data_IF_593172918698
#
_entry.id   IF_593172918698
#
_cell.length_a   1.000
_cell.length_b   1.000
_cell.length_c   1.000
_cell.angle_alpha   90.00
_cell.angle_beta   90.00
_cell.angle_gamma   90.00
#
_symmetry.space_group_name_H-M   'P 1'
#
loop_
_entity.id
_entity.type
_entity.pdbx_description
1 polymer ?
#
# COMPACT_ATOMS: atom_id res chain seq x y z
N UNK A 1 -23.48 -44.87 54.54
CA UNK A 1 -24.35 -43.66 53.50
C UNK A 1 -23.31 -43.00 52.21
N UNK A 2 -22.76 -42.88 51.18
CA UNK A 2 -22.16 -42.00 50.95
C UNK A 2 -22.66 -41.72 49.34
N UNK A 3 -23.19 -40.69 49.27
CA UNK A 3 -23.70 -40.60 47.48
C UNK A 3 -22.60 -39.65 47.03
N UNK A 4 -22.10 -40.72 46.09
CA UNK A 4 -21.37 -40.18 44.75
C UNK A 4 -22.00 -39.49 43.84
N UNK A 5 -21.88 -38.12 43.86
CA UNK A 5 -22.38 -36.95 42.86
C UNK A 5 -21.75 -36.96 41.96
N UNK A 6 -22.03 -37.25 40.54
CA UNK A 6 -20.95 -37.62 38.79
C UNK A 6 -21.36 -36.16 38.78
N UNK A 7 -20.14 -35.26 39.07
CA UNK A 7 -20.22 -34.25 37.38
C UNK A 7 -20.32 -34.41 36.08
N UNK A 8 -21.40 -34.41 35.51
CA UNK A 8 -20.90 -34.02 34.14
C UNK A 8 -20.34 -32.64 33.74
N UNK A 9 -18.97 -33.06 33.22
CA UNK A 9 -18.12 -31.53 32.70
C UNK A 9 -19.35 -31.73 31.08
N UNK A 10 -19.73 -30.55 30.64
CA UNK A 10 -20.27 -29.94 29.56
C UNK A 10 -19.12 -29.32 28.92
N UNK A 11 -18.37 -30.31 27.62
CA UNK A 11 -17.17 -29.76 26.94
C UNK A 11 -18.02 -28.65 25.86
N UNK A 12 -18.04 -27.75 25.74
CA UNK A 12 -18.80 -26.55 25.30
C UNK A 12 -17.47 -26.24 24.05
N UNK A 13 -17.94 -27.19 22.98
CA UNK A 13 -17.01 -27.23 21.43
C UNK A 13 -17.13 -25.73 21.14
N UNK A 14 -16.30 -24.76 21.14
CA UNK A 14 -16.66 -23.54 20.52
C UNK A 14 -16.25 -23.71 18.97
N UNK A 15 -16.90 -24.27 18.37
CA UNK A 15 -16.51 -24.18 16.73
C UNK A 15 -16.21 -22.68 16.65
N UNK A 16 -15.14 -22.10 16.28
CA UNK A 16 -14.68 -21.26 15.64
C UNK A 16 -15.09 -21.08 14.19
N UNK A 17 -16.54 -20.80 13.49
CA UNK A 17 -16.27 -20.77 12.18
C UNK A 17 -14.88 -19.80 11.67
N UNK A 18 -14.29 -19.91 10.75
CA UNK A 18 -13.33 -18.92 10.29
C UNK A 18 -13.93 -18.81 9.41
N UNK A 19 -15.11 -17.47 9.35
CA UNK A 19 -15.80 -17.07 8.27
C UNK A 19 -14.37 -16.94 7.01
N UNK A 20 -14.59 -17.39 6.04
CA UNK A 20 -14.42 -17.24 5.03
C UNK A 20 -14.14 -16.18 4.20
N UNK A 21 -13.28 -15.27 4.01
CA UNK A 21 -13.00 -14.36 3.37
C UNK A 21 -14.01 -13.62 2.58
N UNK A 22 -14.99 -12.94 2.86
CA UNK A 22 -15.99 -12.60 2.37
C UNK A 22 -15.30 -12.78 0.60
N UNK A 23 -16.11 -12.60 -0.55
CA UNK A 23 -15.63 -12.94 -2.13
C UNK A 23 -15.27 -11.37 -2.64
N UNK A 24 -14.07 -11.02 -1.70
CA UNK A 24 -13.90 -9.58 -2.51
C UNK A 24 -14.65 -9.52 -3.97
N UNK A 25 -16.18 -8.89 -4.30
CA UNK A 25 -16.63 -8.70 -5.62
C UNK A 25 -16.00 -7.83 -6.76
N UNK A 26 -15.09 -8.70 -7.45
CA UNK A 26 -14.25 -8.10 -7.88
C UNK A 26 -15.14 -6.70 -8.78
N UNK A 27 -14.60 -5.53 -8.13
CA UNK A 27 -14.67 -4.25 -8.73
C UNK A 27 -14.64 -4.31 -10.54
N UNK A 28 -15.36 -4.47 -11.33
CA UNK A 28 -15.27 -4.38 -12.78
C UNK A 28 -14.28 -3.19 -13.16
N UNK A 29 -13.00 -3.44 -13.42
CA UNK A 29 -12.12 -2.97 -13.38
C UNK A 29 -12.28 -2.41 -15.46
N UNK A 30 -12.63 -0.77 -15.00
CA UNK A 30 -12.92 -0.53 -16.32
C UNK A 30 -11.67 0.62 -16.89
N UNK A 31 -10.87 -0.37 -17.86
CA UNK A 31 -9.42 0.05 -18.74
C UNK A 31 -9.96 1.26 -19.32
N UNK A 32 -9.14 2.23 -18.95
CA UNK A 32 -9.28 3.27 -20.37
C UNK A 32 -8.14 3.34 -21.56
N UNK A 33 -8.21 4.07 -22.25
CA UNK A 33 -7.97 3.30 -23.72
C UNK A 33 -6.63 3.27 -24.06
N UNK A 34 -5.82 3.77 -23.40
CA UNK A 34 -4.46 3.78 -23.15
C UNK A 34 -3.98 2.72 -23.02
N UNK A 35 -4.98 2.00 -21.86
CA UNK A 35 -4.78 0.82 -21.32
C UNK A 35 -4.85 -0.59 -22.47
N UNK A 36 -6.05 -0.13 -23.27
CA UNK A 36 -6.75 -1.01 -24.21
C UNK A 36 -5.63 -0.85 -25.19
N UNK A 37 -5.25 0.33 -25.55
CA UNK A 37 -3.36 0.35 -26.39
C UNK A 37 -2.91 -0.12 -26.40
N UNK A 38 -1.93 -0.59 -24.87
CA UNK A 38 -0.70 -1.06 -24.78
C UNK A 38 -1.10 -2.15 -24.73
N UNK A 39 -2.55 -2.84 -23.78
CA UNK A 39 -2.59 -4.70 -24.05
C UNK A 39 -2.94 -5.28 -25.36
N UNK A 40 -2.83 -4.28 -26.23
CA UNK A 40 -3.09 -4.84 -27.72
C UNK A 40 -1.45 -4.74 -28.53
N UNK A 41 -0.62 -4.41 -27.84
CA UNK A 41 0.75 -4.10 -28.02
C UNK A 41 1.87 -5.40 -27.59
N UNK A 42 1.12 -5.51 -26.25
CA UNK A 42 2.35 -5.81 -25.20
C UNK A 42 1.27 -7.29 -24.33
N UNK A 43 0.48 -7.39 -24.25
CA UNK A 43 -0.80 -8.52 -23.84
C UNK A 43 0.09 -9.96 -23.74
N UNK A 44 0.71 -10.17 -24.84
CA UNK A 44 1.12 -11.35 -24.49
C UNK A 44 2.20 -11.16 -23.87
N UNK A 45 2.95 -10.66 -23.62
CA UNK A 45 4.77 -10.14 -23.00
C UNK A 45 3.90 -10.40 -21.39
N UNK A 46 3.04 -9.11 -21.39
CA UNK A 46 2.19 -9.28 -19.52
C UNK A 46 1.91 -10.44 -19.18
N UNK A 47 1.19 -11.27 -20.00
CA UNK A 47 0.75 -12.59 -19.64
C UNK A 47 1.69 -13.43 -18.75
N UNK A 48 2.52 -13.65 -20.44
CA UNK A 48 4.15 -14.29 -19.79
C UNK A 48 4.79 -13.93 -18.28
N UNK A 49 4.73 -12.00 -18.03
CA UNK A 49 5.30 -11.75 -17.26
C UNK A 49 4.24 -12.13 -15.22
N UNK A 50 3.12 -11.82 -15.64
CA UNK A 50 1.85 -12.48 -15.17
C UNK A 50 2.43 -13.90 -14.51
N UNK A 51 2.51 -15.05 -14.94
CA UNK A 51 2.86 -16.09 -14.53
C UNK A 51 4.28 -16.32 -13.94
N UNK A 52 5.13 -15.59 -14.65
CA UNK A 52 6.39 -15.41 -13.68
C UNK A 52 6.08 -14.83 -12.22
N UNK A 53 5.41 -14.22 -12.33
CA UNK A 53 5.06 -13.23 -10.90
C UNK A 53 4.49 -14.37 -9.88
N UNK A 54 3.26 -14.42 -10.27
CA UNK A 54 2.13 -15.71 -9.49
C UNK A 54 3.34 -16.15 -8.89
N UNK A 55 3.77 -17.65 -9.81
CA UNK A 55 4.89 -18.30 -9.20
C UNK A 55 5.66 -17.60 -8.48
N UNK A 56 6.27 -16.55 -8.34
CA UNK A 56 7.11 -16.10 -7.48
C UNK A 56 6.49 -15.44 -6.12
N UNK A 57 5.07 -14.93 -6.53
CA UNK A 57 4.64 -14.59 -5.43
C UNK A 57 3.94 -16.16 -4.39
N UNK A 58 3.82 -17.03 -5.12
CA UNK A 58 3.48 -18.13 -4.30
C UNK A 58 4.73 -18.58 -3.26
N UNK A 59 6.18 -18.65 -4.31
CA UNK A 59 7.28 -18.60 -3.40
C UNK A 59 7.33 -17.83 -2.27
N UNK A 60 7.02 -16.86 -1.90
CA UNK A 60 7.26 -15.96 -1.10
C UNK A 60 6.11 -15.72 0.21
N UNK A 61 4.98 -16.26 -0.39
CA UNK A 61 3.55 -16.80 0.52
C UNK A 61 3.84 -18.13 0.90
N UNK A 62 4.62 -19.23 0.66
CA UNK A 62 5.20 -20.45 1.17
C UNK A 62 6.01 -20.35 1.98
N UNK A 63 7.16 -19.14 1.80
CA UNK A 63 8.20 -19.07 2.84
C UNK A 63 7.32 -18.09 4.02
N UNK A 64 6.29 -17.43 3.95
CA UNK A 64 5.92 -16.85 4.74
C UNK A 64 4.79 -17.43 5.44
N UNK A 65 4.72 -19.11 5.39
CA UNK A 65 3.83 -19.68 6.09
C UNK A 65 2.04 -19.24 5.30
N UNK A 66 1.86 -19.61 4.30
CA UNK A 66 0.79 -19.02 3.72
C UNK A 66 0.54 -17.87 3.52
N UNK A 67 0.57 -17.07 4.19
CA UNK A 67 0.50 -15.57 4.10
C UNK A 67 1.12 -14.89 3.21
N UNK A 68 0.57 -13.67 3.08
CA UNK A 68 1.51 -12.41 1.63
C UNK A 68 2.56 -11.91 3.19
N UNK A 69 3.42 -11.02 2.87
CA UNK A 69 4.10 -10.69 3.16
C UNK A 69 3.32 -9.16 4.14
N UNK A 70 3.83 -8.53 5.09
CA UNK A 70 3.75 -7.49 5.53
C UNK A 70 4.58 -6.12 4.84
N UNK A 71 3.68 -4.85 4.20
CA UNK A 71 4.48 -4.27 3.46
C UNK A 71 4.52 -3.15 4.57
N UNK A 72 5.83 -2.41 4.72
CA UNK A 72 5.84 -1.09 5.47
C UNK A 72 6.65 -0.48 3.79
N UNK A 73 5.62 1.37 3.87
CA UNK A 73 6.07 2.21 3.27
C UNK A 73 6.49 3.37 3.80
N UNK A 74 7.70 4.03 3.58
CA UNK A 74 7.81 5.36 4.57
C UNK A 74 8.38 5.94 3.23
N UNK A 75 7.74 7.42 3.25
CA UNK A 75 7.45 8.57 2.35
C UNK A 75 8.26 9.28 3.28
N UNK A 76 9.15 9.64 2.74
CA UNK A 76 9.87 10.87 3.56
C UNK A 76 10.10 11.89 2.57
N UNK A 77 9.81 13.62 3.84
CA UNK A 77 9.06 14.89 3.28
C UNK A 77 10.80 15.84 2.94
N UNK A 78 10.74 16.23 2.13
CA UNK A 78 11.78 17.06 1.59
C UNK A 78 13.17 16.52 1.79
N UNK A 79 13.78 14.92 0.95
CA UNK A 79 14.72 14.64 0.70
C UNK A 79 14.94 14.70 -0.39
N UNK A 80 16.16 15.76 -0.56
CA UNK A 80 16.28 15.61 -1.86
C UNK A 80 17.56 14.06 -2.58
N UNK A 81 17.02 13.65 -3.58
CA UNK A 81 18.37 12.97 -4.17
C UNK A 81 19.65 13.16 -3.52
N UNK A 82 20.42 11.60 -2.90
CA UNK A 82 21.24 11.80 -2.75
C UNK A 82 21.29 11.95 -1.55
N UNK A 83 20.39 12.47 -0.59
CA UNK A 83 21.02 12.91 1.09
C UNK A 83 20.81 11.55 1.47
N UNK A 84 20.10 10.91 1.24
CA UNK A 84 20.10 9.02 1.66
C UNK A 84 20.14 7.94 0.89
N UNK A 85 20.42 6.79 1.22
CA UNK A 85 21.22 5.52 1.02
C UNK A 85 22.33 5.58 -0.15
N UNK A 86 22.94 6.44 -0.07
CA UNK A 86 23.79 6.75 -1.09
C UNK A 86 25.22 6.94 -0.38
N UNK A 87 26.10 6.63 0.17
CA UNK A 87 27.57 6.82 0.66
C UNK A 87 28.17 7.97 0.25
N UNK A 88 28.35 7.64 -1.77
CA UNK A 88 29.02 8.93 -1.96
C UNK A 88 28.19 9.97 -2.08
N UNK A 89 26.67 10.12 -2.44
CA UNK A 89 26.13 11.23 -2.51
C UNK A 89 26.23 12.24 -1.13
N UNK A 90 25.66 11.10 0.09
CA UNK A 90 25.88 11.38 1.30
C UNK A 90 27.43 12.19 1.83
N UNK A 91 28.13 12.02 1.00
CA UNK A 91 29.81 12.35 1.20
C UNK A 91 30.03 14.02 0.66
N UNK A 92 29.68 13.88 -0.77
CA UNK A 92 29.39 15.36 -0.90
C UNK A 92 28.16 16.24 -0.59
N UNK A 93 27.26 15.81 -0.36
CA UNK A 93 26.15 16.85 0.12
C UNK A 93 25.95 17.07 1.65
N UNK A 94 26.81 16.23 2.36
CA UNK A 94 27.17 16.44 4.09
C UNK A 94 26.80 15.62 4.80
N UNK A 95 25.45 14.67 4.46
CA UNK A 95 24.68 14.20 5.09
C UNK A 95 24.86 12.96 5.62
N UNK A 96 24.65 12.19 6.90
CA UNK A 96 24.88 10.68 7.37
C UNK A 96 24.02 10.06 7.82
N UNK A 97 23.86 9.08 7.02
CA UNK A 97 22.93 7.88 6.98
C UNK A 97 23.20 6.26 6.81
N UNK A 98 23.73 5.83 7.43
CA UNK A 98 24.74 5.13 7.69
C UNK A 98 23.58 3.54 7.92
N UNK A 99 22.72 3.90 8.56
CA UNK A 99 21.81 2.12 8.78
C UNK A 99 20.75 2.64 6.99
N UNK A 100 20.57 3.49 6.97
CA UNK A 100 19.81 3.62 5.35
C UNK A 100 20.89 3.24 4.15
N UNK A 101 21.89 3.81 4.71
CA UNK A 101 22.97 3.44 3.43
C UNK A 101 23.24 2.06 3.37
N UNK A 102 23.31 1.27 4.37
CA UNK A 102 23.67 -0.17 4.93
C UNK A 102 22.37 -1.07 3.83
N UNK A 103 20.94 -0.53 4.51
CA UNK A 103 19.90 -0.96 4.26
C UNK A 103 20.00 -0.99 2.56
N UNK A 104 20.21 0.28 1.77
CA UNK A 104 20.00 0.54 0.34
C UNK A 104 20.85 -0.64 -0.33
N UNK A 105 22.28 -1.18 -0.11
CA UNK A 105 23.37 -1.55 0.01
C UNK A 105 22.82 -3.13 -0.23
N UNK A 106 21.75 -3.76 0.83
CA UNK A 106 20.83 -5.08 0.75
C UNK A 106 19.75 -4.92 0.17
N UNK A 107 19.30 -4.14 -1.02
CA UNK A 107 17.97 -3.88 -1.17
C UNK A 107 17.81 -3.32 -2.78
N UNK A 108 17.04 -3.23 -3.75
CA UNK A 108 17.25 -2.66 -4.69
C UNK A 108 17.15 -1.06 -4.87
N UNK A 109 17.72 -0.18 -5.77
CA UNK A 109 17.94 1.16 -5.46
C UNK A 109 17.62 1.54 -6.75
N UNK A 110 16.49 2.21 -6.31
CA UNK A 110 15.56 2.73 -8.10
C UNK A 110 16.23 4.38 -8.46
N UNK A 111 17.75 4.24 -9.06
CA UNK A 111 17.94 5.71 -8.96
C UNK A 111 18.03 6.64 -9.95
N UNK A 112 16.95 6.05 -10.93
CA UNK A 112 15.87 6.85 -11.82
C UNK A 112 14.36 6.77 -11.47
N UNK A 113 14.26 6.96 -10.64
CA UNK A 113 13.06 7.08 -9.78
C UNK A 113 12.75 8.53 -9.65
N UNK A 114 11.29 9.14 -9.90
CA UNK A 114 11.17 10.69 -9.79
C UNK A 114 9.79 10.25 -9.13
N UNK A 115 9.73 11.53 -8.45
CA UNK A 115 8.32 11.92 -7.65
C UNK A 115 7.98 13.32 -8.18
N UNK A 116 6.47 12.96 -7.75
CA UNK A 116 5.92 14.25 -8.38
C UNK A 116 6.89 15.88 -7.65
N UNK A 117 6.59 16.94 -8.11
CA UNK A 117 7.10 18.18 -7.68
C UNK A 117 6.77 19.17 -5.92
N UNK A 118 6.04 18.22 -5.32
CA UNK A 118 5.36 18.94 -4.12
C UNK A 118 4.64 17.87 -3.49
N UNK A 119 4.91 17.67 -2.21
CA UNK A 119 4.76 16.88 -1.04
C UNK A 119 2.91 16.35 -1.79
N UNK A 120 1.66 17.33 -1.19
CA UNK A 120 0.69 16.92 -1.87
C UNK A 120 0.74 15.76 -3.31
N UNK A 121 0.55 16.13 -4.32
CA UNK A 121 0.59 15.49 -6.16
C UNK A 121 1.71 13.87 -5.40
N UNK A 122 2.99 14.44 -4.88
CA UNK A 122 3.77 13.05 -4.63
C UNK A 122 2.68 12.21 -3.64
N UNK A 123 1.82 12.32 -2.94
CA UNK A 123 1.63 11.54 -1.93
C UNK A 123 0.05 11.09 -3.04
N UNK A 124 -0.55 11.81 -3.45
CA UNK A 124 -1.49 11.58 -4.13
C UNK A 124 -0.80 10.28 -5.16
N UNK A 125 -0.11 10.57 -5.92
CA UNK A 125 0.34 9.86 -6.77
C UNK A 125 0.38 8.70 -6.49
N UNK A 126 1.42 8.45 -5.39
CA UNK A 126 1.55 7.29 -4.23
C UNK A 126 0.07 6.42 -4.24
N UNK A 127 -0.52 6.70 -3.35
CA UNK A 127 -1.77 6.14 -2.68
C UNK A 127 -2.94 5.98 -3.72
N UNK A 128 -2.64 6.99 -5.18
CA UNK A 128 -4.22 6.12 -6.05
C UNK A 128 -2.72 5.19 -7.19
N UNK A 129 -1.99 4.91 -7.59
CA UNK A 129 -1.25 5.29 -8.41
C UNK A 129 -1.25 5.83 -9.61
N UNK A 130 -2.05 6.70 -9.91
CA UNK A 130 -2.20 7.71 -11.17
C UNK A 130 -1.54 8.73 -11.01
N UNK A 131 -0.87 9.58 -12.05
CA UNK A 131 -0.46 11.18 -12.12
C UNK A 131 -1.54 11.98 -12.03
N UNK A 132 -1.26 12.90 -11.11
CA UNK A 132 -1.88 14.22 -10.26
C UNK A 132 -2.36 14.76 -11.33
N UNK A 133 -2.08 14.55 -12.56
CA UNK A 133 -2.87 15.61 -13.71
C UNK A 133 -4.05 15.02 -13.65
N UNK A 134 -4.27 13.59 -13.50
CA UNK A 134 -5.58 12.97 -13.76
C UNK A 134 -6.50 12.76 -12.33
N UNK A 135 -5.87 12.38 -11.33
CA UNK A 135 -6.48 12.69 -10.13
C UNK A 135 -7.26 14.02 -9.99
N UNK A 136 -6.84 15.03 -10.58
CA UNK A 136 -6.97 16.63 -10.07
C UNK A 136 -5.77 16.87 -9.28
N UNK A 137 -5.46 16.58 -8.53
CA UNK A 137 -4.59 16.63 -6.89
C UNK A 137 -3.36 17.18 -7.83
N UNK A 138 -2.69 18.51 -8.18
CA UNK A 138 -2.15 18.71 -9.06
C UNK A 138 -0.84 20.23 -7.96
N UNK A 139 -1.98 20.77 -7.07
CA UNK A 139 -0.86 21.62 -6.28
C UNK A 139 -0.83 21.62 -4.97
N UNK A 140 0.11 21.81 -4.54
CA UNK A 140 -0.41 21.50 -2.56
C UNK A 140 -1.35 22.30 -2.05
N UNK A 141 -1.88 21.53 -1.40
CA UNK A 141 -3.36 21.82 -0.53
C UNK A 141 -3.17 22.38 0.51
N UNK A 142 -4.01 23.46 1.11
CA UNK A 142 -3.50 24.13 1.85
C UNK A 142 -4.56 23.78 2.58
N UNK A 143 -4.42 23.73 4.11
CA UNK A 143 -5.87 23.72 5.42
C UNK A 143 -6.98 24.71 5.06
N UNK A 144 -7.82 23.75 5.16
CA UNK A 144 -9.16 24.95 5.26
C UNK A 144 -9.84 25.63 3.88
N UNK A 145 -9.11 24.84 3.25
CA UNK A 145 -9.71 25.46 1.06
C UNK A 145 -10.73 24.42 1.13
N UNK A 146 -11.31 23.76 1.59
CA UNK A 146 -12.47 22.54 1.73
C UNK A 146 -12.39 21.27 0.37
N UNK A 147 -10.91 21.23 -0.02
CA UNK A 147 -10.86 20.28 -0.49
C UNK A 147 -9.74 19.32 -0.42
N UNK A 148 -10.21 18.25 -1.43
CA UNK A 148 -9.18 17.19 -0.91
C UNK A 148 -8.99 16.09 -1.83
N UNK A 149 -8.37 14.92 -1.76
CA UNK A 149 -8.33 13.69 -2.60
C UNK A 149 -9.91 13.45 -3.03
N UNK A 150 -10.36 13.19 -4.04
CA UNK A 150 -11.78 12.65 -4.36
C UNK A 150 -12.41 11.09 -3.93
N UNK A 151 -13.15 11.12 -3.63
CA UNK A 151 -13.97 9.41 -3.07
C UNK A 151 -13.81 8.70 -4.04
N UNK A 152 -13.98 8.89 -5.30
CA UNK A 152 -13.95 7.68 -6.81
C UNK A 152 -12.32 7.87 -6.74
N UNK A 153 -11.33 8.28 -6.59
CA UNK A 153 -10.06 7.49 -6.63
C UNK A 153 -9.57 6.58 -5.64
N UNK A 154 -9.65 5.49 -6.12
CA UNK A 154 -9.35 4.58 -5.41
C UNK A 154 -7.71 4.30 -4.61
N UNK A 155 -7.66 4.40 -3.19
CA UNK A 155 -6.15 3.78 -3.40
C UNK A 155 -5.71 2.87 -3.17
N UNK A 156 -4.33 2.67 -2.50
CA UNK A 156 -3.34 1.16 -1.94
C UNK A 156 -4.06 0.90 -0.74
N UNK A 157 -4.42 1.74 0.03
CA UNK A 157 -5.22 1.20 1.40
C UNK A 157 -6.78 -0.14 1.06
N UNK A 158 -7.14 0.73 0.66
CA UNK A 158 -8.72 0.29 -0.06
C UNK A 158 -8.52 -1.07 -0.66
N UNK A 159 -7.54 -1.19 -1.82
CA UNK A 159 -6.82 -2.30 -2.71
C UNK A 159 -6.07 -2.99 -1.62
N UNK A 160 -5.33 -2.69 -0.42
CA UNK A 160 -4.82 -3.96 0.32
C UNK A 160 -6.07 -4.28 1.15
N UNK A 161 -6.86 -3.71 1.77
CA UNK A 161 -7.80 -3.67 2.84
C UNK A 161 -9.09 -4.43 1.97
N UNK A 162 -9.07 -4.40 0.74
CA UNK A 162 -10.35 -5.81 0.12
C UNK A 162 -9.18 -6.95 -0.13
N UNK A 163 -8.43 -6.95 -0.07
CA UNK A 163 -6.76 -8.43 -0.22
C UNK A 163 -6.86 -8.82 1.17
N UNK A 164 -7.71 -8.24 2.37
CA UNK A 164 -7.52 -8.71 3.76
C UNK A 164 -6.19 -8.04 4.46
N UNK A 165 -5.69 -6.61 4.29
CA UNK A 165 -4.39 -6.34 4.95
C UNK A 165 -5.43 -5.35 6.10
N UNK A 166 -4.64 -5.31 7.26
CA UNK A 166 -5.14 -4.33 8.03
C UNK A 166 -3.81 -3.03 7.68
N UNK A 167 -4.74 -1.80 7.05
CA UNK A 167 -4.24 -0.87 6.78
C UNK A 167 -3.93 0.13 7.93
N UNK A 168 -2.59 1.10 7.99
CA UNK A 168 -2.65 1.99 8.57
C UNK A 168 -1.71 2.99 8.20
N UNK A 169 -1.93 3.84 8.53
CA UNK A 169 -1.71 5.60 8.67
C UNK A 169 -0.94 6.34 9.59
N UNK A 170 0.60 6.64 9.54
CA UNK A 170 1.12 7.55 10.46
C UNK A 170 2.02 8.43 9.78
N UNK A 171 1.47 9.79 10.41
CA UNK A 171 2.07 11.06 9.91
C UNK A 171 1.66 11.69 9.46
N UNK A 172 2.60 12.28 8.53
CA UNK A 172 1.37 13.79 7.47
C UNK A 172 0.97 13.33 6.07
N UNK A 173 -0.25 13.35 6.56
CA UNK A 173 -1.05 12.79 4.90
C UNK A 173 -1.55 13.93 3.92
N UNK A 174 -1.72 15.26 4.65
CA UNK A 174 -1.70 16.33 3.41
C UNK A 174 -2.66 15.83 1.97
N UNK A 175 -3.76 15.04 1.55
CA UNK A 175 -4.76 14.75 1.27
C UNK A 175 -6.12 15.53 0.96
N UNK A 176 -5.93 16.80 1.70
CA UNK A 176 -7.28 17.40 1.97
C UNK A 176 -7.78 17.22 3.69
N UNK A 177 -8.87 18.68 3.86
CA UNK A 177 -9.52 18.47 4.71
C UNK A 177 -10.93 18.56 4.66
N UNK A 178 -11.42 17.81 4.09
CA UNK A 178 -12.95 17.52 3.97
C UNK A 178 -12.95 16.02 4.71
N UNK A 179 -14.21 16.09 4.77
CA UNK A 179 -14.47 14.41 5.38
C UNK A 179 -13.94 13.40 4.67
N UNK A 180 -14.37 13.26 3.55
CA UNK A 180 -14.11 12.10 2.47
C UNK A 180 -12.80 11.78 2.36
N UNK A 181 -12.00 12.79 2.14
CA UNK A 181 -10.73 12.92 1.95
C UNK A 181 -9.58 12.02 3.36
N UNK A 182 -10.35 11.97 4.51
CA UNK A 182 -9.62 11.62 5.56
C UNK A 182 -9.11 10.31 5.47
N UNK A 183 -7.70 9.96 6.02
CA UNK A 183 -7.38 8.83 5.77
C UNK A 183 -8.29 7.50 6.21
N UNK A 184 -9.36 7.64 7.48
CA UNK A 184 -10.00 6.36 7.48
C UNK A 184 -11.06 6.03 6.46
N UNK A 185 -11.76 7.33 5.90
CA UNK A 185 -12.66 7.41 4.38
C UNK A 185 -11.51 6.80 3.26
N UNK A 186 -10.37 6.97 3.23
CA UNK A 186 -9.65 6.22 1.85
C UNK A 186 -9.03 5.21 2.10
N UNK A 187 -9.56 3.95 2.92
CA UNK A 187 -9.21 2.75 3.41
C UNK A 187 -8.47 2.19 4.13
N UNK A 188 -7.67 3.50 5.23
CA UNK A 188 -6.95 3.33 6.45
C UNK A 188 -8.14 2.65 7.84
N UNK A 189 -7.44 1.55 8.32
CA UNK A 189 -8.48 1.23 9.42
C UNK A 189 -7.77 1.54 10.73
N UNK A 190 -6.59 2.67 10.64
CA UNK A 190 -5.69 3.15 11.88
C UNK A 190 -5.09 4.32 11.16
N UNK A 191 -5.58 5.62 11.57
CA UNK A 191 -4.95 6.97 10.75
C UNK A 191 -4.79 7.78 12.46
#
# INVERSE_FOLDING_TARGET
MTTKLKQAALALALAATAAAPADAQARDIIHDGEYQYLRAQFGEAWDAEDVELDARLAEIRDANGGKPPNILYVLIDDVSFGQMGNRTMNYVTGYDTPNINDFAGESLSLMRMYTEPSCTPTRAAFLTGRHPVRSGIKEVKVALVGEGLPDEEVTIAEVLSDAGYNTAHVGKWHQGDIEEAYPHNQGFDYA
#
